data_IF_134609626637
#
_entry.id   IF_134609626637
#
_cell.length_a   1.000
_cell.length_b   1.000
_cell.length_c   1.000
_cell.angle_alpha   90.00
_cell.angle_beta   90.00
_cell.angle_gamma   90.00
#
_symmetry.space_group_name_H-M   'P 1'
#
loop_
_entity.id
_entity.type
_entity.pdbx_description
1 polymer ?
#
# COMPACT_ATOMS: atom_id res chain seq x y z
N UNK A 1 48.15 -26.51 39.85
CA UNK A 1 47.01 -26.80 39.70
C UNK A 1 46.01 -25.41 39.65
N UNK A 2 45.23 -25.19 39.11
CA UNK A 2 44.33 -25.74 38.30
C UNK A 2 44.05 -25.26 36.52
N UNK A 3 44.12 -26.25 35.85
CA UNK A 3 43.16 -26.32 34.28
C UNK A 3 42.16 -25.48 34.46
N UNK A 4 41.79 -24.45 33.99
CA UNK A 4 40.43 -23.66 33.13
C UNK A 4 40.10 -23.18 32.53
N UNK A 5 40.45 -23.43 30.90
CA UNK A 5 39.43 -22.72 29.93
C UNK A 5 39.89 -23.02 28.48
N UNK A 6 39.38 -24.50 28.05
CA UNK A 6 39.36 -24.97 27.30
C UNK A 6 37.82 -25.87 26.88
N UNK A 7 36.98 -24.60 27.50
CA UNK A 7 35.35 -25.33 26.84
C UNK A 7 35.05 -24.66 25.26
N UNK A 8 35.18 -25.87 24.54
CA UNK A 8 34.94 -26.20 23.73
C UNK A 8 33.35 -25.17 23.15
N UNK A 9 32.89 -24.31 22.65
CA UNK A 9 32.13 -23.59 22.35
C UNK A 9 32.26 -24.45 20.52
N UNK A 10 31.77 -25.53 20.92
CA UNK A 10 31.16 -26.54 19.72
C UNK A 10 29.53 -25.93 19.26
N UNK A 11 29.45 -24.62 18.38
CA UNK A 11 28.03 -24.32 17.61
C UNK A 11 27.94 -25.23 16.68
N UNK A 12 26.64 -26.32 17.33
CA UNK A 12 25.76 -27.46 16.42
C UNK A 12 25.26 -26.45 15.29
N UNK A 13 25.45 -26.46 14.07
CA UNK A 13 24.72 -26.05 12.75
C UNK A 13 23.36 -27.22 13.18
N UNK A 14 22.14 -26.57 13.86
CA UNK A 14 21.07 -27.21 14.00
C UNK A 14 20.64 -26.48 12.58
N UNK A 15 20.79 -27.14 11.44
CA UNK A 15 19.80 -27.13 10.29
C UNK A 15 18.18 -26.91 10.94
N UNK A 16 18.04 -25.80 11.14
CA UNK A 16 16.50 -25.90 11.59
C UNK A 16 15.79 -25.77 10.11
N UNK A 17 15.05 -26.99 9.86
CA UNK A 17 14.21 -26.44 8.47
C UNK A 17 13.14 -25.89 8.68
N UNK A 18 13.93 -24.67 8.08
CA UNK A 18 12.73 -23.63 8.12
C UNK A 18 11.58 -23.74 7.09
N UNK A 19 10.43 -24.02 7.84
CA UNK A 19 8.96 -24.33 6.79
C UNK A 19 8.71 -22.91 6.08
N UNK A 20 9.27 -23.53 4.81
CA UNK A 20 9.07 -22.65 3.46
C UNK A 20 7.61 -21.75 4.25
N UNK A 21 7.38 -21.14 4.28
CA UNK A 21 6.37 -20.10 4.44
C UNK A 21 5.90 -19.93 3.00
N UNK A 22 4.78 -21.14 2.79
CA UNK A 22 4.03 -20.50 0.93
C UNK A 22 3.87 -19.22 1.13
N UNK A 23 4.34 -18.35 1.29
CA UNK A 23 4.06 -16.69 1.06
C UNK A 23 3.65 -17.02 -0.45
N UNK A 24 2.07 -16.98 -0.88
CA UNK A 24 1.39 -16.99 -1.47
C UNK A 24 1.55 -16.06 -2.64
N UNK A 25 2.50 -16.36 -4.14
CA UNK A 25 2.85 -15.16 -4.76
C UNK A 25 1.97 -14.18 -4.56
N UNK A 26 2.65 -13.28 -4.56
CA UNK A 26 2.06 -11.77 -4.48
C UNK A 26 1.22 -11.42 -5.76
N UNK A 27 -0.16 -11.29 -5.98
CA UNK A 27 -1.12 -11.18 -7.27
C UNK A 27 -0.28 -10.05 -8.05
N UNK A 28 0.09 -9.90 -8.66
CA UNK A 28 0.69 -9.26 -9.93
C UNK A 28 -0.49 -8.15 -9.86
N UNK A 29 -0.37 -6.70 -9.59
CA UNK A 29 -0.76 -5.88 -9.25
C UNK A 29 -0.80 -4.82 -10.74
N UNK A 30 -1.94 -5.50 -11.67
CA UNK A 30 -2.53 -5.39 -12.77
C UNK A 30 -3.40 -3.61 -12.59
N UNK A 31 -2.46 -2.92 -13.28
CA UNK A 31 -2.77 -1.58 -13.40
C UNK A 31 -3.83 -1.33 -14.23
N UNK A 32 -4.35 -0.33 -14.31
CA UNK A 32 -5.88 0.21 -15.21
C UNK A 32 -5.50 1.23 -16.19
N UNK A 33 -6.31 2.36 -16.75
CA UNK A 33 -6.47 3.75 -17.13
C UNK A 33 -6.69 4.71 -16.13
N UNK A 34 -5.99 5.91 -16.53
CA UNK A 34 -6.46 6.69 -15.79
C UNK A 34 -7.67 7.58 -15.68
N UNK A 35 -8.30 7.11 -14.45
CA UNK A 35 -9.91 7.56 -14.43
C UNK A 35 -10.02 8.67 -13.61
N UNK A 36 -10.00 9.56 -13.26
CA UNK A 36 -9.77 10.80 -12.37
C UNK A 36 -10.82 10.64 -11.61
N UNK A 37 -12.16 11.03 -11.73
CA UNK A 37 -13.73 11.25 -11.75
C UNK A 37 -13.30 10.16 -10.93
N UNK A 38 -13.95 8.68 -11.20
CA UNK A 38 -14.24 7.36 -10.34
C UNK A 38 -12.81 7.07 -9.38
N UNK A 39 -11.31 7.32 -9.82
CA UNK A 39 -10.56 7.51 -8.53
C UNK A 39 -10.60 7.96 -7.58
N UNK A 40 -11.41 9.53 -7.64
CA UNK A 40 -11.91 10.61 -6.59
C UNK A 40 -13.03 9.81 -5.74
N UNK A 41 -14.46 9.59 -6.73
CA UNK A 41 -14.86 8.65 -5.66
C UNK A 41 -14.97 7.35 -5.03
N UNK A 42 -13.86 6.70 -5.58
CA UNK A 42 -12.90 5.57 -4.66
C UNK A 42 -12.17 6.13 -4.11
N UNK A 43 -11.21 6.77 -3.54
CA UNK A 43 -10.98 7.54 -2.79
C UNK A 43 -11.68 8.09 -1.45
N UNK A 44 -12.51 9.00 -1.87
CA UNK A 44 -13.98 9.48 -0.81
C UNK A 44 -14.61 8.29 0.06
N UNK A 45 -14.72 7.54 -0.58
CA UNK A 45 -15.46 5.88 0.20
C UNK A 45 -14.54 5.53 0.95
N UNK A 46 -13.17 5.36 0.79
CA UNK A 46 -12.35 4.65 1.54
C UNK A 46 -11.90 5.46 2.60
N UNK A 47 -12.16 6.83 2.47
CA UNK A 47 -12.00 7.83 3.86
C UNK A 47 -13.24 8.27 4.19
N UNK A 48 -13.89 8.09 3.41
CA UNK A 48 -15.69 8.15 4.76
C UNK A 48 -15.89 7.13 5.39
N UNK A 49 -15.17 5.79 5.18
CA UNK A 49 -15.07 4.71 6.06
C UNK A 49 -14.07 4.78 7.11
N UNK A 50 -12.73 6.50 7.13
CA UNK A 50 -11.59 5.51 7.92
C UNK A 50 -10.59 5.18 7.36
N UNK A 51 -10.43 4.78 6.48
CA UNK A 51 -9.20 4.59 5.82
C UNK A 51 -7.90 5.37 5.54
N UNK A 52 -6.37 4.71 5.43
CA UNK A 52 -5.78 5.46 5.19
C UNK A 52 -5.73 6.23 3.71
N UNK A 53 -4.80 7.19 3.51
CA UNK A 53 -4.74 7.70 2.03
C UNK A 53 -4.05 6.37 1.40
N UNK A 54 -3.46 5.66 1.88
CA UNK A 54 -2.76 4.39 1.31
C UNK A 54 -3.61 3.51 0.60
N UNK A 55 -4.14 2.93 1.68
CA UNK A 55 -5.40 2.06 1.54
C UNK A 55 -7.08 2.30 0.71
N UNK A 56 -7.24 3.52 0.57
CA UNK A 56 -7.81 4.41 0.12
C UNK A 56 -7.07 3.92 -1.45
N UNK A 57 -6.13 4.30 -1.83
CA UNK A 57 -5.19 4.31 -2.89
C UNK A 57 -5.11 3.25 -3.64
N UNK A 58 -5.17 1.93 -2.67
CA UNK A 58 -4.95 0.49 -2.86
C UNK A 58 -6.70 0.45 -3.47
N UNK A 59 -7.30 0.69 -3.10
CA UNK A 59 -9.19 0.48 -4.17
C UNK A 59 -9.00 1.13 -5.05
N UNK A 60 -8.22 2.31 -5.15
CA UNK A 60 -8.18 2.60 -6.59
C UNK A 60 -7.47 1.68 -7.89
N UNK A 61 -6.53 1.56 -7.43
CA UNK A 61 -5.45 0.57 -8.02
C UNK A 61 -6.79 -0.83 -8.30
N UNK A 62 -7.05 -1.40 -7.52
CA UNK A 62 -7.89 -2.64 -7.42
C UNK A 62 -9.02 -2.40 -8.32
N UNK A 63 -9.59 -1.33 -8.57
CA UNK A 63 -10.66 -0.72 -9.17
C UNK A 63 -9.95 -0.49 -10.97
N UNK A 64 -9.21 -0.50 -10.91
CA UNK A 64 -8.43 -0.21 -12.58
C UNK A 64 -8.24 1.32 -13.37
N UNK A 65 -8.52 2.16 -12.03
CA UNK A 65 -8.81 3.79 -12.07
C UNK A 65 -7.33 4.64 -12.44
N UNK A 66 -6.09 3.84 -12.12
CA UNK A 66 -4.68 4.19 -11.93
C UNK A 66 -3.92 3.81 -13.16
N UNK A 67 -3.04 4.03 -13.86
CA UNK A 67 -2.22 3.50 -14.86
C UNK A 67 -1.27 4.02 -14.50
N UNK A 68 -0.30 3.96 -12.98
CA UNK A 68 1.07 4.14 -12.49
C UNK A 68 1.53 5.34 -13.02
N UNK A 69 0.94 6.24 -13.55
CA UNK A 69 1.51 7.85 -14.38
C UNK A 69 1.78 9.06 -12.88
N UNK A 70 2.33 9.38 -12.90
CA UNK A 70 2.18 11.18 -12.00
C UNK A 70 1.86 11.98 -12.85
N UNK A 71 1.22 11.96 -13.85
CA UNK A 71 -0.15 12.76 -14.62
C UNK A 71 -1.36 11.92 -14.26
N UNK A 72 -1.70 11.01 -14.44
CA UNK A 72 -2.89 10.15 -13.45
C UNK A 72 -3.11 11.12 -12.27
N UNK A 73 -2.20 11.10 -11.26
CA UNK A 73 -2.25 12.20 -9.96
C UNK A 73 -2.50 13.04 -9.84
N UNK A 74 -1.57 14.27 -10.46
CA UNK A 74 -2.53 15.12 -10.98
C UNK A 74 -3.74 14.89 -11.13
N UNK A 75 -4.29 14.76 -12.12
CA UNK A 75 -5.56 14.84 -12.64
C UNK A 75 -6.77 14.18 -11.71
N UNK A 76 -6.32 13.35 -10.92
CA UNK A 76 -7.17 12.98 -9.46
C UNK A 76 -6.99 14.39 -8.77
N UNK A 77 -5.72 14.80 -8.87
CA UNK A 77 -6.03 15.63 -7.51
C UNK A 77 -7.17 16.94 -8.29
N UNK A 78 -6.72 17.48 -9.81
CA UNK A 78 -7.60 18.55 -9.76
C UNK A 78 -8.65 17.88 -9.71
N UNK A 79 -9.58 16.65 -10.60
CA UNK A 79 -11.04 15.93 -10.52
C UNK A 79 -11.37 16.50 -9.19
N UNK A 80 -10.41 16.31 -7.54
CA UNK A 80 -11.18 15.92 -6.58
C UNK A 80 -11.29 17.95 -6.14
N UNK A 81 -10.59 18.65 -6.50
CA UNK A 81 -11.22 20.01 -6.26
C UNK A 81 -12.08 20.41 -6.90
N UNK A 82 -12.46 20.31 -8.17
CA UNK A 82 -14.18 20.26 -9.10
C UNK A 82 -15.09 19.70 -8.25
N UNK A 83 -14.78 18.67 -8.02
CA UNK A 83 -15.88 17.82 -7.08
C UNK A 83 -15.76 17.74 -5.80
N UNK A 84 -15.45 18.69 -5.52
CA UNK A 84 -15.07 19.05 -3.45
C UNK A 84 -16.19 18.59 -2.56
N UNK A 85 -17.54 19.35 -3.65
CA UNK A 85 -18.79 18.94 -2.76
C UNK A 85 -19.05 17.66 -2.61
N UNK A 86 -19.09 17.22 -3.65
CA UNK A 86 -19.69 15.66 -3.73
C UNK A 86 -18.91 14.47 -3.37
N UNK A 87 -17.32 14.71 -3.49
CA UNK A 87 -16.19 13.82 -2.58
C UNK A 87 -15.49 14.74 -1.03
N UNK A 88 -16.21 15.13 -0.48
CA UNK A 88 -15.46 16.18 0.21
C UNK A 88 -14.57 15.49 1.38
N UNK A 89 -14.42 13.98 1.50
CA UNK A 89 -13.39 13.59 2.33
C UNK A 89 -11.98 13.15 1.11
N UNK A 90 -11.81 12.76 0.62
CA UNK A 90 -11.28 13.05 -0.86
C UNK A 90 -10.50 14.53 -1.15
N UNK A 91 -11.13 15.53 -1.20
CA UNK A 91 -10.61 17.05 -1.34
C UNK A 91 -10.06 17.08 -0.03
N UNK A 92 -10.51 16.58 1.20
CA UNK A 92 -9.79 17.38 2.85
C UNK A 92 -8.04 16.73 2.68
N UNK A 93 -8.57 15.28 2.46
CA UNK A 93 -7.28 14.68 2.10
C UNK A 93 -6.29 15.05 1.36
N UNK A 94 -6.68 15.45 0.05
CA UNK A 94 -5.96 15.91 -0.96
C UNK A 94 -5.35 16.93 -0.97
N UNK A 95 -6.05 18.06 -0.40
CA UNK A 95 -5.90 19.50 -1.03
C UNK A 95 -5.21 20.32 0.55
N UNK A 96 -6.08 19.76 1.60
CA UNK A 96 -6.10 20.19 3.07
C UNK A 96 -5.38 19.83 4.42
N UNK A 97 -4.85 18.11 4.31
CA UNK A 97 -3.98 17.93 4.67
C UNK A 97 -2.71 17.97 4.38
#
# INVERSE_FOLDING_TARGET
MVTSSLMLLSFILSVGLIPASHAKDPVPITLGKCDPSGAVKTLDAGLKKGKSLNDSMTMVIRSKQFDGSNACITFIREASMEQRELFPYAFKKLWME
#
